data_IF_401098215657
#
_entry.id   IF_401098215657
#
_cell.length_a   1.000
_cell.length_b   1.000
_cell.length_c   1.000
_cell.angle_alpha   90.00
_cell.angle_beta   90.00
_cell.angle_gamma   90.00
#
_symmetry.space_group_name_H-M   'P 1'
#
loop_
_entity.id
_entity.type
_entity.pdbx_description
1 polymer ?
#
# COMPACT_ATOMS: atom_id res chain seq x y z
N UNK A 1 -5.15 19.67 -6.50
CA UNK A 1 -4.59 18.08 -6.31
C UNK A 1 -5.82 17.77 -6.61
N UNK A 2 -6.29 16.34 -7.46
CA UNK A 2 -7.30 15.61 -7.98
C UNK A 2 -6.64 14.55 -7.02
N UNK A 3 -7.96 13.36 -6.74
CA UNK A 3 -7.75 12.60 -6.15
C UNK A 3 -6.80 11.44 -7.16
N UNK A 4 -6.79 11.05 -8.11
CA UNK A 4 -5.70 10.36 -9.05
C UNK A 4 -3.91 11.22 -8.76
N UNK A 5 -3.98 12.51 -8.57
CA UNK A 5 -2.87 13.10 -8.23
C UNK A 5 -2.18 12.70 -6.77
N UNK A 6 -3.19 12.53 -6.18
CA UNK A 6 -2.68 12.43 -4.58
C UNK A 6 -2.56 10.73 -4.72
N UNK A 7 -3.52 9.71 -4.85
CA UNK A 7 -3.58 8.34 -4.58
C UNK A 7 -1.63 8.13 -5.57
N UNK A 8 -1.85 8.60 -6.64
CA UNK A 8 0.33 8.47 -7.25
C UNK A 8 1.22 9.05 -6.28
N UNK A 9 0.55 10.05 -5.53
CA UNK A 9 1.67 10.77 -4.42
C UNK A 9 2.05 9.92 -3.26
N UNK A 10 0.62 9.06 -2.73
CA UNK A 10 0.50 8.38 -1.53
C UNK A 10 1.30 7.24 -2.14
N UNK A 11 0.94 6.34 -2.91
CA UNK A 11 1.94 5.11 -3.82
C UNK A 11 3.54 5.27 -3.52
N UNK A 12 3.48 6.49 -4.09
CA UNK A 12 5.31 7.04 -4.12
C UNK A 12 5.71 7.07 -2.85
N UNK A 13 4.72 7.92 -1.92
CA UNK A 13 5.43 7.72 -0.23
C UNK A 13 5.48 6.64 0.21
N UNK A 14 4.56 5.80 0.24
CA UNK A 14 4.68 4.41 0.71
C UNK A 14 6.42 3.35 -0.15
N UNK A 15 6.31 3.49 -1.43
CA UNK A 15 6.85 2.50 -1.99
C UNK A 15 7.99 3.19 -2.92
N UNK A 16 9.30 3.95 -2.41
CA UNK A 16 9.91 5.02 -3.22
C UNK A 16 10.64 3.86 -4.74
N UNK A 17 9.78 4.70 -6.09
CA UNK A 17 10.26 4.33 -6.78
C UNK A 17 9.13 3.76 -7.75
N UNK A 18 7.82 3.13 -7.11
CA UNK A 18 6.59 2.45 -7.47
C UNK A 18 6.20 3.99 -8.42
N UNK A 19 5.64 3.63 -9.28
CA UNK A 19 5.10 4.76 -10.00
C UNK A 19 3.63 3.53 -11.09
N UNK A 20 2.54 3.40 -10.22
CA UNK A 20 1.66 2.56 -10.59
C UNK A 20 1.38 3.44 -12.26
N UNK A 21 0.20 2.88 -12.96
CA UNK A 21 0.04 3.47 -14.51
C UNK A 21 -1.12 3.77 -13.99
N UNK A 22 -1.67 4.89 -14.52
CA UNK A 22 -2.65 5.94 -14.22
C UNK A 22 -4.16 5.28 -14.39
N UNK A 23 -3.96 4.22 -15.85
CA UNK A 23 -5.58 3.77 -15.89
C UNK A 23 -5.77 2.47 -14.36
N UNK A 24 -4.63 2.00 -13.99
CA UNK A 24 -4.83 1.10 -12.55
C UNK A 24 -5.11 2.12 -11.54
N UNK A 25 -4.79 3.84 -11.41
CA UNK A 25 -5.28 4.20 -10.53
C UNK A 25 -6.58 4.80 -10.54
N UNK A 26 -6.82 4.95 -11.41
CA UNK A 26 -8.39 4.98 -12.12
C UNK A 26 -9.30 4.06 -11.51
N UNK A 27 -8.92 2.77 -11.98
CA UNK A 27 -9.99 1.47 -12.05
C UNK A 27 -9.92 1.35 -10.39
N UNK A 28 -8.95 1.27 -10.13
CA UNK A 28 -8.75 1.22 -8.26
C UNK A 28 -9.80 2.39 -7.63
N UNK A 29 -9.70 3.29 -8.02
CA UNK A 29 -10.54 4.52 -7.19
C UNK A 29 -12.06 4.47 -7.50
N UNK A 30 -12.32 4.08 -8.65
CA UNK A 30 -13.20 3.79 -9.34
C UNK A 30 -14.41 2.61 -8.48
N UNK A 31 -13.20 1.53 -8.22
CA UNK A 31 -13.93 0.21 -7.45
C UNK A 31 -13.85 0.55 -6.15
N UNK A 32 -13.61 1.74 -5.39
CA UNK A 32 -13.53 2.37 -3.88
C UNK A 32 -14.78 2.75 -4.08
N UNK A 33 -15.58 3.72 -4.67
CA UNK A 33 -16.47 4.49 -4.93
C UNK A 33 -16.25 5.74 -4.95
N UNK A 34 -14.84 6.48 -5.25
CA UNK A 34 -13.59 7.55 -5.17
C UNK A 34 -13.76 7.50 -6.68
N UNK A 35 -14.57 9.34 -6.75
CA UNK A 35 -13.92 9.91 -8.09
C UNK A 35 -12.70 10.62 -8.58
N UNK A 36 -12.17 10.21 -9.60
CA UNK A 36 -10.71 10.05 -9.71
C UNK A 36 -10.76 12.12 -9.77
N UNK A 37 -11.23 12.54 -10.31
CA UNK A 37 -11.32 14.65 -10.87
C UNK A 37 -11.62 15.14 -9.57
N UNK A 38 -12.48 14.46 -8.85
CA UNK A 38 -12.74 15.38 -7.72
C UNK A 38 -11.17 15.57 -6.81
N UNK A 39 -11.59 17.17 -6.04
CA UNK A 39 -10.66 17.42 -5.44
C UNK A 39 -10.22 16.65 -4.22
N UNK A 40 -8.93 16.53 -4.13
CA UNK A 40 -8.43 15.99 -2.80
C UNK A 40 -8.84 16.42 -1.54
N UNK A 41 -9.41 15.73 -0.60
CA UNK A 41 -9.28 16.43 0.62
C UNK A 41 -8.31 15.77 1.44
N UNK A 42 -7.92 16.32 2.29
CA UNK A 42 -7.26 16.21 3.09
C UNK A 42 -7.22 14.52 4.65
N UNK A 43 -6.16 14.33 4.36
CA UNK A 43 -6.91 12.86 5.97
C UNK A 43 -7.80 12.12 5.10
N UNK A 44 -8.40 12.25 3.98
CA UNK A 44 -8.76 11.27 3.19
C UNK A 44 -8.52 9.53 3.53
N UNK A 45 -8.90 8.56 4.28
CA UNK A 45 -9.22 7.83 5.18
C UNK A 45 -9.19 6.32 3.58
N UNK A 46 -10.22 6.30 2.95
CA UNK A 46 -10.25 5.83 1.71
C UNK A 46 -9.83 5.76 0.69
N UNK A 47 -8.89 6.88 0.50
CA UNK A 47 -8.14 6.94 -0.57
C UNK A 47 -6.71 6.43 -0.15
N UNK A 48 -6.33 6.70 1.12
CA UNK A 48 -5.34 5.91 1.80
C UNK A 48 -5.46 4.48 2.04
N UNK A 49 -6.63 3.63 2.13
CA UNK A 49 -6.59 2.73 2.46
C UNK A 49 -6.21 1.65 0.60
N UNK A 50 -7.15 2.56 -0.41
CA UNK A 50 -6.75 2.53 -1.67
C UNK A 50 -5.65 2.26 -1.95
N UNK A 51 -4.65 3.21 -1.75
CA UNK A 51 -3.33 3.59 -2.17
C UNK A 51 -2.26 2.31 -1.28
N UNK A 52 -2.81 1.41 -0.64
CA UNK A 52 -2.33 0.72 0.45
C UNK A 52 -2.38 -0.36 -0.56
N UNK A 53 -3.53 -0.66 -0.47
CA UNK A 53 -4.23 -2.33 -1.43
C UNK A 53 -3.29 -1.75 -2.94
N UNK A 54 -3.15 -1.12 -3.16
CA UNK A 54 -2.01 -0.92 -5.06
C UNK A 54 -1.12 -1.43 -4.59
N UNK A 55 -0.33 -1.24 -3.17
CA UNK A 55 1.44 -1.36 -3.13
C UNK A 55 1.18 -3.12 -3.00
N UNK A 56 0.38 -3.36 -2.20
CA UNK A 56 0.44 -4.47 -1.32
C UNK A 56 -0.08 -5.72 -2.65
N UNK A 57 -0.93 -5.41 -3.74
CA UNK A 57 -1.01 -6.39 -4.34
C UNK A 57 0.01 -6.25 -5.22
N UNK A 58 0.44 -5.24 -5.78
CA UNK A 58 2.27 -5.31 -6.59
C UNK A 58 3.35 -6.03 -5.57
N UNK A 59 3.53 -5.66 -4.21
CA UNK A 59 4.44 -6.51 -3.55
C UNK A 59 4.10 -8.90 -3.53
N UNK A 60 2.18 -8.34 -3.56
CA UNK A 60 2.39 -9.71 -3.75
C UNK A 60 2.55 -10.50 -4.85
N UNK A 61 2.07 -9.67 -6.06
CA UNK A 61 2.43 -10.16 -7.32
C UNK A 61 3.53 -10.66 -7.38
N UNK A 62 4.83 -9.82 -6.98
CA UNK A 62 6.26 -9.61 -7.29
C UNK A 62 7.01 -10.92 -6.99
N UNK A 63 6.20 -12.11 -7.04
CA UNK A 63 6.80 -13.47 -7.10
C UNK A 63 7.54 -13.54 -8.66
N UNK A 64 8.80 -13.58 -8.48
CA UNK A 64 9.96 -14.09 -8.86
C UNK A 64 9.73 -14.64 -10.26
N UNK A 65 9.27 -14.33 -11.03
CA UNK A 65 9.81 -14.57 -12.92
C UNK A 65 11.20 -14.07 -12.87
N UNK A 66 11.80 -15.37 -13.34
CA UNK A 66 13.19 -15.04 -13.38
C UNK A 66 14.82 -15.49 -12.70
N UNK A 67 14.22 -15.44 -11.48
CA UNK A 67 15.59 -15.67 -10.59
C UNK A 67 16.75 -14.45 -10.43
N UNK A 68 16.08 -13.14 -10.59
CA UNK A 68 16.75 -11.79 -10.15
C UNK A 68 16.17 -11.41 -8.68
N UNK A 69 16.27 -11.61 -8.06
CA UNK A 69 15.88 -11.05 -6.70
C UNK A 69 16.08 -9.42 -6.33
N UNK A 70 15.53 -8.79 -7.17
CA UNK A 70 15.53 -7.47 -7.36
C UNK A 70 14.09 -6.80 -7.03
N UNK A 71 13.74 -8.26 -6.52
CA UNK A 71 11.93 -7.81 -5.20
C UNK A 71 12.10 -6.74 -4.29
N UNK A 72 10.86 -6.23 -4.55
CA UNK A 72 10.02 -4.91 -3.69
C UNK A 72 10.87 -5.47 -2.11
N UNK A 73 11.38 -4.87 -1.26
CA UNK A 73 11.92 -5.12 0.18
C UNK A 73 10.59 -5.19 0.75
N UNK A 74 9.80 -6.26 1.16
CA UNK A 74 8.66 -6.42 1.36
C UNK A 74 8.32 -6.09 3.29
N UNK A 75 9.50 -5.68 3.69
CA UNK A 75 9.54 -5.53 4.70
C UNK A 75 9.62 -4.23 5.52
N UNK A 76 10.50 -3.31 4.05
CA UNK A 76 10.56 -1.90 4.14
C UNK A 76 9.15 -1.33 3.45
N UNK A 77 8.27 -2.10 3.14
CA UNK A 77 7.27 -1.34 2.59
C UNK A 77 6.18 -1.65 3.92
N UNK A 78 6.17 -2.69 4.59
CA UNK A 78 5.01 -3.09 5.45
C UNK A 78 5.70 -2.13 6.35
N UNK A 79 6.74 -1.66 6.92
CA UNK A 79 7.05 -0.43 7.85
C UNK A 79 6.61 0.62 7.07
N UNK A 80 6.49 1.30 6.29
CA UNK A 80 5.93 2.62 5.42
C UNK A 80 4.41 2.40 5.84
N UNK A 81 3.77 1.40 5.28
CA UNK A 81 2.09 1.17 5.01
C UNK A 81 2.29 1.42 6.96
N UNK A 82 2.58 0.83 7.99
CA UNK A 82 2.58 0.82 9.39
C UNK A 82 2.76 2.17 9.61
N UNK A 83 3.82 3.03 9.05
CA UNK A 83 3.76 4.80 9.42
C UNK A 83 3.10 5.27 8.90
N UNK A 84 2.05 5.16 7.50
CA UNK A 84 1.24 5.65 7.17
C UNK A 84 -0.10 5.63 7.54
N UNK A 85 -0.39 4.07 8.05
CA UNK A 85 -1.72 4.09 8.77
C UNK A 85 -1.64 4.66 10.11
N UNK A 86 -0.35 4.93 11.27
CA UNK A 86 0.02 5.63 12.10
C UNK A 86 -0.09 6.77 12.01
N UNK A 87 -0.11 7.83 10.35
CA UNK A 87 -0.60 9.06 10.26
C UNK A 87 -1.77 9.72 10.35
N UNK A 88 -2.36 8.71 9.44
CA UNK A 88 -3.53 8.96 9.74
C UNK A 88 -4.65 8.38 10.17
N UNK A 89 -4.54 7.34 11.42
CA UNK A 89 -5.13 6.92 12.71
C UNK A 89 -6.07 5.86 11.88
N UNK A 90 -5.32 5.14 11.00
CA UNK A 90 -5.65 3.99 10.31
C UNK A 90 -5.34 2.88 10.97
N UNK A 91 -6.14 1.59 11.59
CA UNK A 91 -5.89 0.17 11.97
C UNK A 91 -4.86 -0.53 10.69
N UNK A 92 -3.75 -0.67 11.24
CA UNK A 92 -2.49 -1.55 10.40
C UNK A 92 -3.23 -2.80 10.30
N UNK A 93 -3.52 -3.46 11.30
CA UNK A 93 -3.79 -4.83 11.23
C UNK A 93 -4.51 -5.50 10.26
N UNK A 94 -5.38 -4.97 9.76
CA UNK A 94 -6.06 -4.86 8.30
C UNK A 94 -5.14 -5.29 7.02
N UNK A 95 -3.92 -4.42 7.03
CA UNK A 95 -2.96 -4.28 5.82
C UNK A 95 -1.62 -4.83 5.85
N UNK A 96 -1.47 -5.38 7.46
CA UNK A 96 0.12 -5.70 7.89
C UNK A 96 -0.10 -6.91 8.33
N UNK A 97 0.17 -8.00 7.93
CA UNK A 97 -0.06 -8.93 9.18
C UNK A 97 1.17 -9.04 9.74
N UNK A 98 1.19 -8.73 11.36
CA UNK A 98 1.74 -8.44 12.07
C UNK A 98 1.91 -9.93 12.24
N UNK A 99 3.75 -10.67 12.28
CA UNK A 99 3.98 -11.56 12.41
C UNK A 99 4.03 -12.22 13.67
N UNK A 100 2.70 -12.42 14.04
CA UNK A 100 3.02 -13.35 15.42
C UNK A 100 3.83 -14.24 15.20
N UNK A 101 4.92 -13.86 16.60
CA UNK A 101 5.67 -14.66 16.83
C UNK A 101 4.67 -15.77 17.69
N UNK A 102 4.57 -16.58 17.23
CA UNK A 102 3.84 -18.34 17.86
C UNK A 102 5.07 -18.54 18.49
N UNK A 103 5.39 -18.84 19.52
CA UNK A 103 6.59 -18.57 20.72
C UNK A 103 6.66 -20.04 20.43
N UNK A 104 7.73 -20.27 19.94
CA UNK A 104 8.08 -21.64 19.77
C UNK A 104 9.00 -22.41 20.82
N UNK A 105 8.56 -21.36 22.20
CA UNK A 105 9.02 -22.16 23.30
C UNK A 105 8.47 -23.86 23.56
N UNK A 106 9.12 -24.91 22.61
CA UNK A 106 9.47 -26.09 22.65
C UNK A 106 11.45 -26.29 22.47
N UNK A 107 12.23 -25.74 23.88
CA UNK A 107 12.84 -26.59 23.87
C UNK A 107 12.72 -27.86 24.37
N UNK A 108 13.16 -29.04 23.86
CA UNK A 108 13.22 -30.50 24.26
C UNK A 108 15.26 -30.78 23.37
#
# INVERSE_FOLDING_TARGET
>A
MTNLDAIRALCTKICSGFYPDQNVLEFTLLDNGIDPSKNFIPKDVELVKAAISVVKGMTENSHSESGISDGWDADRINKSISAICREYNIDSSDFVEESSVSDGSNQW
#
